data_IF_538696219043
#
_entry.id   IF_538696219043
#
_cell.length_a   1.000
_cell.length_b   1.000
_cell.length_c   1.000
_cell.angle_alpha   90.00
_cell.angle_beta   90.00
_cell.angle_gamma   90.00
#
_symmetry.space_group_name_H-M   'P 1'
#
loop_
_entity.id
_entity.type
_entity.pdbx_description
1 polymer ?
#
# COMPACT_ATOMS: atom_id res chain seq x y z
N UNK A 1 6.22 0.64 17.49
CA UNK A 1 6.83 -0.68 18.04
C UNK A 1 8.21 -0.80 18.87
N UNK A 2 9.03 0.27 18.14
CA UNK A 2 10.84 0.11 18.31
C UNK A 2 10.74 0.56 19.67
N UNK A 3 10.20 1.01 20.76
CA UNK A 3 10.57 2.04 21.56
C UNK A 3 10.65 0.62 22.74
N UNK A 4 9.75 0.14 23.34
CA UNK A 4 9.63 -0.98 24.10
C UNK A 4 8.78 -2.28 24.00
N UNK A 5 8.47 -2.83 24.37
CA UNK A 5 7.53 -4.24 24.56
C UNK A 5 6.10 -3.85 24.72
N UNK A 6 6.47 -3.07 25.67
CA UNK A 6 4.95 -2.40 26.61
C UNK A 6 4.35 -1.21 25.38
N UNK A 7 5.04 -0.20 24.40
CA UNK A 7 4.63 0.56 23.31
C UNK A 7 4.58 -0.47 22.49
N UNK A 8 5.16 -1.43 22.12
CA UNK A 8 4.55 -2.50 20.85
C UNK A 8 3.34 -3.00 20.94
N UNK A 9 3.01 -3.43 22.10
CA UNK A 9 1.49 -3.68 22.82
C UNK A 9 0.82 -2.99 22.37
N UNK A 10 0.70 -1.48 23.00
CA UNK A 10 -0.18 -1.02 23.08
C UNK A 10 0.14 -0.29 21.59
N UNK A 11 0.65 0.01 20.92
CA UNK A 11 0.41 0.37 19.23
C UNK A 11 -0.30 -1.04 18.98
N UNK A 12 0.01 -2.16 19.09
CA UNK A 12 -0.74 -3.43 18.76
C UNK A 12 -2.38 -3.24 18.71
N UNK A 13 -2.26 -2.88 20.22
CA UNK A 13 -3.94 -2.53 20.29
C UNK A 13 -4.51 -2.08 19.47
N UNK A 14 -4.23 -0.70 19.37
CA UNK A 14 -5.05 0.27 19.12
C UNK A 14 -5.04 0.22 17.20
N UNK A 15 -4.16 -0.55 16.50
CA UNK A 15 -4.45 -1.35 15.03
C UNK A 15 -5.44 -2.59 15.31
N UNK A 16 -5.85 -3.47 16.23
CA UNK A 16 -6.72 -4.38 15.94
C UNK A 16 -8.16 -3.53 16.45
N UNK A 17 -8.18 -2.69 17.50
CA UNK A 17 -9.41 -2.08 18.20
C UNK A 17 -9.66 -0.70 17.90
N UNK A 18 -8.91 0.03 17.13
CA UNK A 18 -8.91 1.18 16.47
C UNK A 18 -9.39 1.67 14.85
N UNK A 19 -8.27 0.56 14.47
CA UNK A 19 -8.55 0.53 12.98
C UNK A 19 -8.85 -0.75 12.58
N UNK A 20 -9.75 -1.69 13.05
CA UNK A 20 -10.04 -3.24 12.48
C UNK A 20 -9.52 -3.83 11.62
N UNK A 21 -7.76 -4.00 12.21
CA UNK A 21 -6.98 -4.93 11.42
C UNK A 21 -6.99 -6.12 12.43
N UNK A 22 -7.37 -7.10 11.59
CA UNK A 22 -7.20 -8.09 12.69
C UNK A 22 -6.04 -8.89 12.76
N UNK A 23 -4.57 -8.26 12.59
CA UNK A 23 -3.22 -8.52 12.34
C UNK A 23 -1.99 -7.53 12.27
N UNK A 24 -1.16 -7.52 13.06
CA UNK A 24 -0.05 -6.52 12.91
C UNK A 24 1.44 -7.55 12.09
N UNK A 25 2.05 -5.90 11.33
CA UNK A 25 3.44 -6.79 11.03
C UNK A 25 4.68 -5.98 11.41
N UNK A 26 5.69 -6.57 12.23
CA UNK A 26 6.67 -5.93 12.56
C UNK A 26 7.84 -6.98 11.36
N UNK A 27 8.80 -5.50 11.66
CA UNK A 27 10.39 -5.85 11.04
C UNK A 27 11.04 -6.21 11.62
N UNK A 28 12.22 -7.01 11.31
CA UNK A 28 13.25 -7.72 11.77
C UNK A 28 13.56 -8.74 12.56
N UNK A 29 14.38 -9.38 12.76
CA UNK A 29 14.05 -10.46 14.32
C UNK A 29 15.24 -9.82 15.42
N UNK A 30 16.12 -10.28 15.53
CA UNK A 30 17.07 -9.77 16.93
C UNK A 30 15.92 -9.12 17.96
N UNK A 31 16.72 -8.09 18.55
CA UNK A 31 16.14 -6.94 19.45
C UNK A 31 14.52 -7.05 18.84
N UNK A 32 13.80 -7.08 18.03
CA UNK A 32 12.22 -6.73 17.76
C UNK A 32 12.03 -8.53 18.02
N UNK A 33 12.28 -9.57 18.38
CA UNK A 33 12.22 -10.89 18.94
C UNK A 33 11.23 -10.68 19.93
N UNK A 34 11.68 -9.85 21.46
CA UNK A 34 11.00 -9.29 22.53
C UNK A 34 9.47 -8.60 22.28
N UNK A 35 9.24 -7.97 20.95
CA UNK A 35 8.46 -7.02 20.49
C UNK A 35 6.78 -8.13 20.30
N UNK A 36 7.90 -8.90 19.46
CA UNK A 36 7.03 -10.28 18.55
C UNK A 36 6.44 -10.65 19.82
N UNK A 37 6.95 -11.80 20.89
CA UNK A 37 6.56 -12.34 21.75
C UNK A 37 5.45 -11.71 22.68
N UNK A 38 5.49 -10.36 23.09
CA UNK A 38 5.08 -9.31 23.99
C UNK A 38 3.77 -8.79 23.68
N UNK A 39 3.33 -9.04 21.79
CA UNK A 39 2.00 -8.55 20.99
C UNK A 39 1.78 -10.15 21.22
N UNK A 40 2.24 -11.00 20.97
CA UNK A 40 1.24 -12.53 20.76
C UNK A 40 1.28 -12.90 22.17
N UNK A 41 1.77 -12.85 23.06
CA UNK A 41 1.47 -13.16 24.73
C UNK A 41 0.13 -12.04 25.16
N UNK A 42 -0.07 -10.80 24.35
CA UNK A 42 -1.44 -10.09 24.37
C UNK A 42 -2.93 -10.50 23.50
N UNK A 43 -2.63 -11.67 22.72
CA UNK A 43 -3.73 -12.39 22.00
C UNK A 43 -4.08 -11.88 20.75
N UNK A 44 -2.78 -11.09 20.03
CA UNK A 44 -2.32 -10.25 18.83
C UNK A 44 -1.82 -11.29 17.97
N UNK A 45 -2.09 -11.48 16.61
CA UNK A 45 -1.87 -12.10 15.74
C UNK A 45 -0.45 -11.15 15.12
N UNK A 46 0.69 -11.87 15.06
CA UNK A 46 1.64 -11.48 14.68
C UNK A 46 2.40 -12.02 12.88
N UNK A 47 2.58 -10.90 12.41
CA UNK A 47 3.23 -11.77 10.34
C UNK A 47 4.57 -10.92 11.22
N UNK A 48 5.86 -11.97 11.12
CA UNK A 48 6.79 -11.73 10.85
C UNK A 48 7.34 -10.89 9.29
N UNK A 49 8.49 -9.93 9.31
CA UNK A 49 9.07 -10.00 7.82
C UNK A 49 10.52 -9.80 8.37
N UNK A 50 11.09 -10.42 7.10
CA UNK A 50 12.83 -10.46 7.05
C UNK A 50 13.08 -10.68 5.94
N UNK A 51 14.16 -10.12 5.33
CA UNK A 51 14.79 -9.93 3.94
C UNK A 51 15.69 -8.18 4.00
N UNK A 52 15.07 -7.77 3.12
CA UNK A 52 14.95 -6.33 3.04
C UNK A 52 13.53 -5.60 4.01
N UNK A 53 14.09 -4.83 5.06
CA UNK A 53 13.51 -4.05 6.15
C UNK A 53 13.01 -2.85 5.64
N UNK A 54 12.26 -2.07 4.84
CA UNK A 54 12.41 -0.62 4.53
C UNK A 54 12.17 0.24 5.92
N UNK A 55 12.05 -0.16 6.94
CA UNK A 55 12.41 0.41 7.92
C UNK A 55 14.01 0.50 8.37
N UNK A 56 14.69 0.25 8.16
CA UNK A 56 16.08 -0.30 7.96
C UNK A 56 17.13 0.24 6.87
N UNK A 57 16.30 0.92 6.14
CA UNK A 57 16.70 0.81 4.73
C UNK A 57 18.39 1.51 4.48
N UNK A 58 18.19 2.83 5.41
CA UNK A 58 19.50 3.26 5.68
C UNK A 58 20.37 2.54 6.17
N UNK A 59 20.44 1.62 7.35
CA UNK A 59 21.29 0.98 7.56
C UNK A 59 22.03 -0.43 6.81
N UNK A 60 20.41 -0.64 5.61
CA UNK A 60 20.89 -2.09 5.02
C UNK A 60 21.53 -0.73 3.25
N UNK A 61 21.59 -0.08 3.47
CA UNK A 61 22.27 0.67 2.51
C UNK A 61 21.28 1.30 1.07
N UNK A 62 20.17 1.33 1.15
CA UNK A 62 19.04 1.29 0.24
C UNK A 62 18.14 0.08 -0.15
N UNK A 63 17.58 0.12 -0.74
CA UNK A 63 16.65 -1.12 -1.18
C UNK A 63 17.81 -2.01 -2.13
N UNK A 64 18.58 -2.92 -1.37
CA UNK A 64 19.20 -3.84 -2.12
C UNK A 64 18.33 -5.29 -1.80
N UNK A 65 19.12 -6.15 -2.65
CA UNK A 65 18.44 -7.78 -2.31
C UNK A 65 19.72 -8.19 -1.31
N UNK A 66 18.91 -8.91 -0.38
CA UNK A 66 19.09 -9.63 1.15
C UNK A 66 19.98 -10.90 0.75
N UNK A 67 20.88 -11.38 1.70
CA UNK A 67 21.24 -12.90 1.47
C UNK A 67 21.85 -13.49 0.54
N UNK A 68 22.86 -12.18 -0.33
CA UNK A 68 23.48 -12.99 -1.50
C UNK A 68 24.28 -13.47 -1.49
N UNK A 69 25.30 -13.63 -0.22
CA UNK A 69 26.41 -14.52 0.50
C UNK A 69 25.48 -15.93 1.36
N UNK A 70 26.59 -16.56 1.66
CA UNK A 70 25.90 -17.85 2.77
C UNK A 70 26.03 -17.69 3.61
N UNK A 71 26.76 -16.73 4.20
CA UNK A 71 26.96 -16.38 5.60
C UNK A 71 25.32 -15.34 5.91
N UNK A 72 25.08 -14.56 4.86
CA UNK A 72 23.92 -13.48 4.84
C UNK A 72 22.37 -14.64 4.62
N UNK A 73 22.57 -15.76 3.88
CA UNK A 73 21.41 -16.39 3.83
C UNK A 73 21.09 -17.18 5.01
N UNK A 74 22.33 -17.56 5.68
CA UNK A 74 22.33 -18.12 7.06
C UNK A 74 21.44 -17.39 7.97
N UNK A 75 22.02 -16.34 8.27
CA UNK A 75 21.65 -15.40 9.30
C UNK A 75 19.91 -15.24 8.89
N UNK A 76 19.61 -14.71 7.51
CA UNK A 76 17.80 -14.93 7.33
C UNK A 76 17.11 -16.07 7.75
N UNK A 77 17.55 -17.43 7.33
CA UNK A 77 16.86 -18.47 7.58
C UNK A 77 17.04 -18.29 9.32
N UNK A 78 18.06 -18.29 10.31
CA UNK A 78 18.25 -18.09 11.53
C UNK A 78 17.00 -17.12 12.05
N UNK A 79 17.39 -15.99 11.45
CA UNK A 79 16.01 -14.52 11.44
C UNK A 79 14.30 -15.06 11.50
N UNK A 80 14.42 -15.73 10.38
CA UNK A 80 12.31 -16.06 9.79
C UNK A 80 12.55 -17.07 10.98
N UNK A 81 13.34 -18.19 10.87
CA UNK A 81 13.30 -19.52 12.41
C UNK A 81 12.69 -18.70 14.16
N UNK A 82 13.63 -17.62 13.99
CA UNK A 82 13.41 -17.41 15.43
C UNK A 82 12.03 -16.15 15.25
N UNK A 83 11.51 -15.79 14.41
CA UNK A 83 10.30 -15.42 14.09
C UNK A 83 8.94 -16.44 14.25
N UNK A 84 9.31 -17.19 14.11
CA UNK A 84 8.36 -18.34 14.48
C UNK A 84 8.53 -18.52 15.61
N UNK A 85 9.23 -18.97 15.72
CA UNK A 85 9.76 -19.46 17.85
C UNK A 85 8.99 -18.36 18.81
N UNK A 86 9.29 -16.93 18.42
CA UNK A 86 9.03 -16.43 18.40
C UNK A 86 7.02 -16.25 18.65
N UNK A 87 6.31 -17.01 17.78
CA UNK A 87 5.19 -16.90 17.99
C UNK A 87 4.44 -16.23 16.43
N UNK A 88 5.04 -15.83 15.61
CA UNK A 88 4.72 -15.29 14.11
C UNK A 88 3.26 -16.54 13.87
N UNK A 89 2.76 -16.26 12.94
CA UNK A 89 1.90 -17.05 12.09
C UNK A 89 2.33 -17.51 10.84
N UNK A 90 2.62 -16.25 10.33
CA UNK A 90 3.35 -16.12 9.04
C UNK A 90 4.91 -15.06 8.82
N UNK A 91 5.69 -15.40 7.72
CA UNK A 91 6.35 -14.51 7.72
C UNK A 91 6.46 -13.84 6.18
N UNK A 92 6.44 -12.62 6.03
CA UNK A 92 7.24 -11.82 4.37
C UNK A 92 8.50 -11.98 4.74
N UNK A 93 9.04 -12.56 3.15
CA UNK A 93 10.33 -12.72 3.00
C UNK A 93 10.47 -11.63 1.66
N UNK A 94 11.37 -10.52 2.07
CA UNK A 94 11.47 -9.03 0.89
C UNK A 94 12.36 -9.22 0.36
N UNK A 95 12.92 -8.98 -1.60
CA UNK A 95 13.94 -9.00 -1.96
C UNK A 95 15.18 -10.13 -1.65
N UNK A 96 14.60 -11.60 -1.84
CA UNK A 96 15.77 -12.36 -1.07
C UNK A 96 15.85 -13.09 -2.46
N UNK A 97 17.34 -13.63 -2.59
CA UNK A 97 17.08 -14.76 -3.45
C UNK A 97 16.10 -16.20 -3.92
N UNK A 98 15.73 -16.23 -5.05
CA UNK A 98 15.07 -17.66 -4.78
C UNK A 98 15.77 -18.60 -4.36
N UNK A 99 16.57 -19.69 -4.20
CA UNK A 99 17.09 -20.91 -3.34
C UNK A 99 17.22 -20.19 -2.34
N UNK A 100 17.73 -18.81 -1.48
CA UNK A 100 17.50 -18.57 -0.56
C UNK A 100 15.83 -18.45 0.43
N UNK A 101 15.09 -18.08 -0.45
CA UNK A 101 13.46 -18.33 0.11
C UNK A 101 12.74 -19.40 -0.11
N UNK A 102 12.98 -20.28 -1.30
CA UNK A 102 12.66 -21.60 -1.24
C UNK A 102 13.00 -22.44 0.45
N UNK A 103 14.27 -22.39 0.33
CA UNK A 103 14.91 -23.06 2.00
C UNK A 103 14.42 -22.60 2.77
N UNK A 104 14.00 -21.14 2.90
CA UNK A 104 13.68 -20.77 4.30
C UNK A 104 12.27 -21.01 4.13
N UNK A 105 11.19 -21.27 3.28
CA UNK A 105 9.58 -21.70 2.95
C UNK A 105 9.75 -23.16 3.34
N UNK A 106 10.25 -23.86 2.82
CA UNK A 106 10.88 -25.58 3.53
C UNK A 106 10.83 -25.49 4.48
N UNK A 107 11.71 -24.30 5.46
CA UNK A 107 11.99 -24.83 6.83
C UNK A 107 10.55 -24.35 7.93
N UNK A 108 10.19 -23.16 7.76
CA UNK A 108 9.48 -22.79 8.63
C UNK A 108 7.92 -23.55 8.48
N UNK A 109 7.21 -24.00 9.23
CA UNK A 109 5.83 -24.73 9.55
C UNK A 109 5.21 -23.56 8.91
N UNK A 110 4.75 -22.55 9.31
CA UNK A 110 4.39 -21.29 9.06
C UNK A 110 3.97 -20.92 7.81
N UNK A 111 3.27 -20.51 6.94
CA UNK A 111 3.38 -19.87 5.64
C UNK A 111 4.18 -17.94 5.36
N UNK A 112 5.10 -18.88 4.23
CA UNK A 112 6.10 -17.43 3.91
C UNK A 112 4.76 -16.59 2.82
N UNK A 113 5.32 -15.35 2.78
CA UNK A 113 5.21 -14.35 1.85
C UNK A 113 5.84 -13.75 1.11
N UNK A 114 6.17 -14.23 -0.47
CA UNK A 114 7.04 -13.71 -0.95
C UNK A 114 6.64 -12.45 -1.61
N UNK A 115 7.87 -11.01 -1.48
CA UNK A 115 7.93 -9.81 -2.46
C UNK A 115 9.09 -9.60 -2.77
N UNK A 116 9.46 -9.77 -4.26
CA UNK A 116 10.73 -10.14 -5.00
C UNK A 116 11.31 -11.33 -4.65
N UNK A 117 11.17 -12.41 -3.51
CA UNK A 117 11.43 -13.29 -3.58
C UNK A 117 11.31 -15.08 -4.05
N UNK A 118 10.64 -14.56 -5.11
CA UNK A 118 10.65 -15.74 -5.81
C UNK A 118 9.04 -16.34 -5.79
N UNK A 119 8.96 -17.23 -6.47
CA UNK A 119 7.13 -18.04 -6.38
C UNK A 119 7.23 -19.05 -5.62
N UNK A 120 8.64 -19.47 -5.02
CA UNK A 120 8.64 -20.96 -4.15
C UNK A 120 7.73 -20.63 -2.43
N UNK A 121 7.66 -19.00 -2.12
CA UNK A 121 7.16 -19.07 -1.18
C UNK A 121 5.34 -19.14 -1.16
N UNK A 122 4.76 -19.67 -0.37
CA UNK A 122 3.13 -20.26 0.03
C UNK A 122 2.32 -18.82 -0.51
N UNK A 123 2.59 -18.11 -0.40
CA UNK A 123 1.84 -16.74 -1.06
C UNK A 123 2.91 -15.96 -1.30
N UNK A 124 2.42 -14.62 -2.32
CA UNK A 124 2.93 -13.34 -2.75
C UNK A 124 2.25 -11.70 -2.24
N UNK A 125 2.62 -10.65 -2.42
CA UNK A 125 2.19 -9.59 -2.19
C UNK A 125 3.06 -8.63 -3.07
N UNK A 126 1.95 -7.36 -3.37
CA UNK A 126 2.53 -6.33 -4.23
C UNK A 126 2.35 -5.34 -3.79
N UNK A 127 2.66 -3.70 -3.48
CA UNK A 127 1.70 -3.25 -3.30
C UNK A 127 1.11 -2.25 -4.80
N UNK A 128 -0.13 -1.68 -4.52
CA UNK A 128 -1.21 -1.80 -5.32
C UNK A 128 -0.58 -0.77 -6.40
N UNK A 129 -0.43 0.16 -6.36
CA UNK A 129 -0.15 1.31 -6.57
C UNK A 129 0.87 0.98 -8.04
N UNK A 130 2.03 0.05 -7.11
CA UNK A 130 2.75 -0.49 -8.66
C UNK A 130 2.53 -1.03 -9.29
N UNK A 131 1.84 -2.19 -9.00
CA UNK A 131 0.36 -3.05 -9.74
C UNK A 131 -0.37 -2.43 -10.58
N UNK A 132 -0.88 -2.05 -10.31
CA UNK A 132 -1.48 -1.05 -11.22
C UNK A 132 -1.45 0.27 -12.05
N UNK A 133 -0.06 0.77 -11.97
CA UNK A 133 0.75 1.73 -12.71
C UNK A 133 0.26 2.60 -12.50
N UNK A 134 0.09 3.48 -11.11
CA UNK A 134 0.05 4.44 -10.27
C UNK A 134 1.10 5.44 -10.33
N UNK A 135 2.10 4.89 -9.61
CA UNK A 135 2.82 5.54 -9.74
C UNK A 135 3.92 5.43 -11.02
N UNK A 136 4.51 6.95 -11.28
CA UNK A 136 5.29 7.03 -12.64
C UNK A 136 6.94 6.53 -12.29
N UNK A 137 7.49 6.95 -13.34
CA UNK A 137 8.44 5.73 -13.45
C UNK A 137 8.85 4.34 -13.37
N UNK A 138 10.17 3.96 -13.14
CA UNK A 138 10.80 2.61 -12.73
C UNK A 138 10.53 2.10 -11.73
N UNK A 139 9.33 1.15 -11.80
CA UNK A 139 8.85 0.05 -10.94
C UNK A 139 10.40 -0.98 -10.66
N UNK A 140 9.78 -1.54 -9.48
CA UNK A 140 11.04 -2.12 -8.24
C UNK A 140 11.14 -3.62 -9.77
N UNK A 141 12.43 -3.69 -10.21
CA UNK A 141 12.52 -5.33 -10.61
C UNK A 141 11.13 -6.41 -9.96
N UNK A 142 10.93 -6.50 -9.59
CA UNK A 142 10.38 -7.83 -9.48
C UNK A 142 8.65 -7.08 -9.21
N UNK A 143 8.11 -6.18 -9.29
CA UNK A 143 7.01 -5.56 -10.33
C UNK A 143 6.95 -5.98 -11.20
N UNK A 144 5.17 -6.66 -11.36
CA UNK A 144 4.79 -7.05 -12.72
C UNK A 144 3.86 -5.74 -12.71
N UNK A 145 3.74 -5.06 -13.50
CA UNK A 145 2.71 -3.79 -13.64
C UNK A 145 1.39 -4.43 -14.74
N UNK A 146 0.27 -4.73 -14.24
CA UNK A 146 -0.80 -5.30 -14.85
C UNK A 146 -1.89 -4.23 -15.25
N UNK A 147 -1.70 -2.67 -15.10
CA UNK A 147 -2.10 -1.80 -15.80
C UNK A 147 -1.28 -0.87 -15.58
N UNK A 148 -1.16 0.39 -16.10
CA UNK A 148 -0.70 1.48 -16.69
C UNK A 148 -1.80 2.77 -16.28
N UNK A 149 -2.38 2.77 -14.95
CA UNK A 149 -3.41 3.70 -14.90
C UNK A 149 -3.38 5.54 -14.28
N UNK A 150 -1.62 5.26 -13.95
CA UNK A 150 -1.90 6.72 -14.40
C UNK A 150 -1.77 7.32 -15.91
N UNK A 151 -1.05 6.95 -16.46
CA UNK A 151 -1.28 6.84 -18.28
C UNK A 151 -2.93 7.23 -18.88
N UNK A 152 -4.02 6.51 -18.10
CA UNK A 152 -5.35 6.33 -18.41
C UNK A 152 -5.69 7.38 -18.50
N UNK A 153 -5.78 7.66 -16.54
CA UNK A 153 -6.06 8.71 -15.67
C UNK A 153 -5.95 10.30 -16.50
N UNK A 154 -4.60 10.06 -16.65
CA UNK A 154 -3.91 11.16 -17.01
C UNK A 154 -4.82 11.45 -18.73
N UNK A 155 -4.81 10.75 -19.71
CA UNK A 155 -5.31 11.05 -20.99
C UNK A 155 -7.02 11.24 -20.81
N UNK A 156 -7.20 11.11 -19.74
CA UNK A 156 -8.98 11.04 -19.43
C UNK A 156 -8.94 12.67 -18.95
N UNK A 157 -8.08 13.18 -18.14
CA UNK A 157 -8.51 14.91 -17.78
C UNK A 157 -7.91 15.15 -18.63
N UNK A 158 -7.06 15.37 -19.62
CA UNK A 158 -6.30 15.95 -20.59
C UNK A 158 -7.14 16.12 -21.90
N UNK A 159 -8.25 14.56 -22.05
CA UNK A 159 -9.56 14.98 -23.01
C UNK A 159 -10.14 16.28 -22.54
N UNK A 160 -10.96 15.61 -21.01
CA UNK A 160 -11.99 16.11 -20.05
C UNK A 160 -11.57 17.77 -20.70
N UNK A 161 -10.18 18.25 -20.20
CA UNK A 161 -9.86 19.66 -20.62
C UNK A 161 -10.00 20.30 -21.64
N UNK A 162 -9.67 19.80 -22.52
CA UNK A 162 -9.60 19.98 -23.90
C UNK A 162 -11.17 20.14 -24.41
N UNK A 163 -11.91 19.63 -24.32
CA UNK A 163 -13.40 19.49 -24.48
C UNK A 163 -14.19 20.66 -23.99
N UNK A 164 -13.91 20.88 -22.48
CA UNK A 164 -14.45 22.24 -22.00
C UNK A 164 -13.67 22.85 -22.17
N UNK A 165 -11.90 23.19 -22.83
CA UNK A 165 -11.96 24.30 -23.67
C UNK A 165 -12.30 24.60 -25.30
N UNK A 166 -12.55 23.69 -25.74
CA UNK A 166 -13.11 23.67 -27.16
C UNK A 166 -14.58 24.07 -26.97
N UNK A 167 -15.60 23.67 -26.20
CA UNK A 167 -16.95 23.68 -25.53
C UNK A 167 -17.53 22.80 -26.46
N UNK A 168 -16.94 21.09 -26.41
CA UNK A 168 -18.04 20.38 -26.60
C UNK A 168 -18.09 19.71 -25.60
N UNK A 169 -17.94 19.92 -24.55
CA UNK A 169 -18.46 19.50 -23.37
C UNK A 169 -18.67 20.42 -22.74
N UNK A 170 -19.70 20.64 -21.64
CA UNK A 170 -20.87 19.90 -22.03
C UNK A 170 -21.53 19.63 -23.23
N UNK A 171 -21.80 18.72 -23.98
CA UNK A 171 -23.11 18.24 -24.72
C UNK A 171 -24.52 18.82 -23.96
N UNK A 172 -25.47 18.82 -24.92
CA UNK A 172 -26.84 18.57 -25.14
C UNK A 172 -27.32 17.87 -23.55
N UNK A 173 -26.81 16.21 -24.56
CA UNK A 173 -26.99 15.17 -22.84
C UNK A 173 -26.86 15.22 -21.96
N UNK A 174 -25.90 16.22 -21.47
CA UNK A 174 -25.05 16.44 -20.46
C UNK A 174 -25.71 17.67 -19.70
N UNK A 175 -26.99 18.34 -20.26
CA UNK A 175 -27.41 19.48 -19.99
C UNK A 175 -29.12 18.80 -19.14
N UNK A 176 -29.55 20.22 -18.59
CA UNK A 176 -31.00 20.30 -18.05
C UNK A 176 -31.72 20.93 -18.89
N UNK A 177 -32.93 20.57 -19.59
CA UNK A 177 -33.84 22.09 -19.97
C UNK A 177 -34.92 22.49 -18.83
N UNK A 178 -34.79 23.42 -18.85
CA UNK A 178 -35.99 24.46 -18.61
C UNK A 178 -37.47 24.35 -19.24
N UNK A 179 -38.56 24.31 -18.87
CA UNK A 179 -39.60 24.78 -19.75
C UNK A 179 -39.91 26.13 -20.25
N UNK A 180 -40.39 26.17 -21.67
CA UNK A 180 -40.10 27.54 -21.78
C UNK A 180 -41.16 28.59 -20.88
N UNK A 181 -42.03 28.33 -20.91
CA UNK A 181 -42.89 29.21 -20.04
C UNK A 181 -42.16 28.94 -18.66
N UNK A 182 -41.69 28.44 -18.11
CA UNK A 182 -41.16 28.77 -16.43
C UNK A 182 -39.90 29.80 -16.92
N UNK A 183 -39.05 29.55 -18.06
CA UNK A 183 -37.93 30.22 -18.80
C UNK A 183 -38.38 32.19 -19.04
N UNK A 184 -39.45 31.81 -19.40
CA UNK A 184 -40.34 33.47 -20.02
C UNK A 184 -40.21 33.98 -18.79
N UNK A 185 -40.54 33.45 -17.45
CA UNK A 185 -41.15 33.59 -16.14
C UNK A 185 -39.76 34.23 -15.34
N UNK A 186 -38.90 33.30 -15.39
CA UNK A 186 -37.46 33.41 -14.53
C UNK A 186 -36.71 34.85 -15.48
N UNK A 187 -36.63 34.56 -16.70
CA UNK A 187 -35.83 36.16 -17.93
C UNK A 187 -36.10 37.13 -17.22
N UNK A 188 -38.04 37.39 -17.46
CA UNK A 188 -38.60 38.92 -16.77
C UNK A 188 -37.94 39.37 -15.23
N UNK A 189 -38.04 38.23 -14.53
CA UNK A 189 -37.88 38.22 -13.22
C UNK A 189 -36.16 38.85 -12.82
N UNK A 190 -35.78 38.27 -13.70
CA UNK A 190 -33.87 38.43 -13.63
C UNK A 190 -33.77 40.08 -14.11
N UNK A 191 -34.08 40.25 -15.07
CA UNK A 191 -33.93 41.81 -15.55
C UNK A 191 -33.93 42.55 -14.16
N UNK A 192 -35.52 42.87 -13.78
CA UNK A 192 -35.62 43.28 -12.72
C UNK A 192 -34.90 43.32 -11.12
N UNK A 193 -33.72 42.33 -11.22
CA UNK A 193 -33.11 42.51 -10.36
C UNK A 193 -31.79 42.74 -10.63
N UNK A 194 -31.32 42.79 -12.18
CA UNK A 194 -30.09 43.92 -12.17
C UNK A 194 -30.59 45.45 -11.98
N UNK A 195 -31.57 45.96 -12.31
CA UNK A 195 -32.21 47.83 -12.22
C UNK A 195 -32.22 47.56 -10.73
N UNK A 196 -32.77 47.02 -9.88
CA UNK A 196 -32.15 47.33 -8.22
C UNK A 196 -31.10 47.41 -7.65
N UNK A 197 -30.14 46.66 -8.66
CA UNK A 197 -28.61 46.56 -8.19
C UNK A 197 -27.46 48.08 -8.51
N UNK A 198 -28.28 48.70 -9.35
CA UNK A 198 -27.60 49.85 -10.21
C UNK A 198 -28.56 50.80 -9.85
N UNK A 199 -29.17 50.96 -9.53
CA UNK A 199 -29.64 52.46 -8.79
C UNK A 199 -29.89 52.46 -7.07
N UNK A 200 -28.67 51.47 -6.68
CA UNK A 200 -27.93 52.11 -5.17
C UNK A 200 -26.99 52.25 -5.10
#
# INVERSE_FOLDING_TARGET
YHVSDEDAVRNAIRFVKEAEADVVKLEGAGPSLSRVKAIVAAGIGVMGHVGLTPQSETILGGFKTQGRTASKARQLLGDALALEAAGCFAVVLEAVPVPVAARITEALTVPTIGIGAGAACDGQVLVYHDLLGLTEGRAPRFVKRYANLAAEIRAALETYADEVRAGVYPAEEHTYSMPEDELEVFSRSADGVEHAHRDS
#
